data_IF_371860989014
#
_entry.id   IF_371860989014
#
_cell.length_a   1.000
_cell.length_b   1.000
_cell.length_c   1.000
_cell.angle_alpha   90.00
_cell.angle_beta   90.00
_cell.angle_gamma   90.00
#
_symmetry.space_group_name_H-M   'P 1'
#
loop_
_entity.id
_entity.type
_entity.pdbx_description
1 polymer ?
#
# COMPACT_ATOMS: atom_id res chain seq x y z
N UNK A 1 -0.17 24.40 24.87
CA UNK A 1 -1.36 24.00 23.86
C UNK A 1 -0.89 25.24 22.93
N UNK A 2 -0.28 24.98 21.68
CA UNK A 2 -0.19 23.90 21.02
C UNK A 2 0.09 24.33 19.32
N UNK A 3 0.82 23.70 18.92
CA UNK A 3 1.46 24.14 17.69
C UNK A 3 2.36 22.84 16.61
N UNK A 4 1.56 21.84 17.00
CA UNK A 4 1.97 20.24 16.57
C UNK A 4 1.56 19.52 15.26
N UNK A 5 0.50 20.22 15.03
CA UNK A 5 -0.76 19.84 14.16
C UNK A 5 0.05 20.26 12.04
N UNK A 6 0.79 21.38 12.15
CA UNK A 6 0.82 21.42 10.80
C UNK A 6 2.06 20.99 10.13
N UNK A 7 2.89 19.83 10.82
CA UNK A 7 3.44 19.27 10.36
C UNK A 7 3.54 18.08 10.02
N UNK A 8 2.23 17.25 10.39
CA UNK A 8 1.40 16.11 9.88
C UNK A 8 0.77 16.67 8.81
N UNK A 9 0.05 17.69 8.54
CA UNK A 9 -0.35 18.29 7.08
C UNK A 9 0.28 18.48 6.40
N UNK A 10 1.49 18.98 6.59
CA UNK A 10 2.49 19.59 5.54
C UNK A 10 3.42 18.17 4.44
N UNK A 11 3.67 17.30 5.54
CA UNK A 11 4.14 15.93 4.91
C UNK A 11 3.28 15.32 4.26
N UNK A 12 2.04 15.43 4.43
CA UNK A 12 0.81 14.64 3.53
C UNK A 12 0.69 15.51 2.08
N UNK A 13 0.81 16.91 2.08
CA UNK A 13 0.59 17.62 1.07
C UNK A 13 1.90 17.22 0.05
N UNK A 14 3.29 17.01 0.28
CA UNK A 14 4.69 17.01 -0.58
C UNK A 14 4.80 15.40 -1.40
N UNK A 15 3.62 14.29 -0.95
CA UNK A 15 3.58 13.20 -2.11
C UNK A 15 2.96 13.62 -2.72
N UNK A 16 4.00 14.04 -3.92
CA UNK A 16 3.74 14.03 -5.63
C UNK A 16 2.53 12.64 -5.86
N UNK A 17 1.43 13.23 -6.52
CA UNK A 17 0.14 12.74 -7.11
C UNK A 17 0.73 11.34 -7.05
N UNK A 18 -0.06 10.37 -6.46
CA UNK A 18 0.44 9.02 -6.19
C UNK A 18 -0.98 8.08 -6.31
N UNK A 19 -1.78 9.20 -5.85
CA UNK A 19 -3.41 8.54 -5.33
C UNK A 19 -4.21 8.81 -6.61
N UNK A 20 -3.85 8.98 -7.89
CA UNK A 20 -4.86 8.70 -8.75
C UNK A 20 -5.12 6.89 -8.53
N UNK A 21 -6.45 6.34 -8.20
CA UNK A 21 -6.71 4.67 -8.13
C UNK A 21 -6.04 3.76 -9.72
N UNK A 22 -5.93 4.60 -10.72
CA UNK A 22 -5.35 4.61 -12.02
C UNK A 22 -4.53 3.56 -12.22
N UNK A 23 -3.71 3.49 -11.45
CA UNK A 23 -2.47 3.00 -11.18
C UNK A 23 -1.55 2.13 -10.14
N UNK A 24 -2.79 1.72 -9.24
CA UNK A 24 -2.42 0.33 -8.20
C UNK A 24 -2.63 -0.65 -9.05
N UNK A 25 -3.70 -0.90 -9.74
CA UNK A 25 -4.64 -1.83 -10.18
C UNK A 25 -3.63 -2.63 -11.35
N UNK A 26 -3.09 -1.54 -12.38
CA UNK A 26 -2.07 -1.86 -13.19
C UNK A 26 -0.88 -2.30 -13.01
N UNK A 27 -0.49 -1.62 -11.75
CA UNK A 27 1.13 -2.01 -11.30
C UNK A 27 0.48 -3.68 -10.56
N UNK A 28 -0.42 -4.34 -10.16
CA UNK A 28 -0.52 -4.94 -9.51
C UNK A 28 -1.14 -5.98 -10.33
N UNK A 29 -1.54 -5.93 -11.61
CA UNK A 29 -1.79 -6.99 -12.50
C UNK A 29 -0.89 -7.58 -13.45
N UNK A 30 0.28 -6.73 -13.71
CA UNK A 30 1.93 -6.82 -14.07
C UNK A 30 2.29 -7.74 -12.91
N UNK A 31 2.07 -7.39 -11.73
CA UNK A 31 2.61 -8.39 -11.10
C UNK A 31 1.65 -9.45 -10.85
N UNK A 32 0.88 -9.68 -11.36
CA UNK A 32 -0.18 -11.12 -11.08
C UNK A 32 -1.06 -11.18 -9.78
N UNK A 33 -0.43 -9.72 -8.97
CA UNK A 33 -0.94 -9.80 -7.34
C UNK A 33 -2.76 -9.17 -7.68
N UNK A 34 -3.44 -9.30 -6.55
CA UNK A 34 -4.48 -8.55 -6.59
C UNK A 34 -4.07 -7.06 -5.51
N UNK A 35 -4.78 -6.29 -5.84
CA UNK A 35 -4.73 -5.04 -5.09
C UNK A 35 -5.40 -5.03 -3.75
N UNK A 36 -6.71 -5.71 -3.79
CA UNK A 36 -7.47 -5.89 -2.62
C UNK A 36 -7.28 -6.89 -1.66
N UNK A 37 -6.63 -7.94 -2.23
CA UNK A 37 -6.55 -9.21 -1.40
C UNK A 37 -5.20 -9.85 -1.24
N UNK A 38 -4.52 -10.78 -0.08
CA UNK A 38 -3.66 -11.51 0.06
C UNK A 38 -3.45 -12.35 -1.03
N UNK A 39 -2.44 -13.37 -1.97
CA UNK A 39 -2.30 -14.16 -2.48
C UNK A 39 -2.00 -15.22 -1.39
N UNK A 40 -2.70 -16.42 -1.86
CA UNK A 40 -2.30 -17.65 -1.47
C UNK A 40 -1.05 -17.87 -0.58
N UNK A 41 0.33 -17.48 -1.34
CA UNK A 41 1.32 -17.31 -0.87
C UNK A 41 1.79 -16.11 0.46
N UNK A 42 1.35 -15.08 0.01
CA UNK A 42 1.42 -14.46 1.07
C UNK A 42 0.67 -14.74 2.50
N UNK A 43 -0.68 -14.97 1.97
CA UNK A 43 -1.47 -15.67 3.62
C UNK A 43 -0.21 -17.03 4.45
N UNK A 44 0.86 -18.02 3.37
CA UNK A 44 1.58 -19.03 3.73
C UNK A 44 2.39 -17.87 4.48
N UNK A 45 3.16 -17.28 4.01
CA UNK A 45 4.23 -16.28 4.79
C UNK A 45 4.22 -15.56 5.94
N UNK A 46 2.97 -14.60 5.76
CA UNK A 46 2.44 -13.49 6.76
C UNK A 46 0.63 -14.03 7.54
N UNK A 47 0.87 -15.56 8.21
CA UNK A 47 -0.43 -16.15 9.00
C UNK A 47 -0.92 -14.96 9.88
N UNK A 48 0.27 -14.13 10.56
CA UNK A 48 -0.51 -13.39 11.77
C UNK A 48 -0.55 -12.10 10.80
N UNK A 49 -1.40 -11.27 9.70
CA UNK A 49 -1.51 -10.51 8.71
C UNK A 49 -2.82 -10.87 8.45
N UNK A 50 -2.91 -12.45 7.24
CA UNK A 50 -4.09 -12.58 7.30
C UNK A 50 -5.20 -13.03 8.36
N UNK A 51 -4.86 -13.58 9.29
CA UNK A 51 -5.25 -14.03 10.83
C UNK A 51 -5.60 -12.76 11.12
N UNK A 52 -5.13 -11.88 10.99
CA UNK A 52 -5.03 -10.55 12.06
C UNK A 52 -6.15 -9.44 12.17
N UNK A 53 -6.74 -8.57 12.66
CA UNK A 53 -7.31 -7.66 12.44
C UNK A 53 -7.30 -7.11 10.82
N UNK A 54 -8.35 -6.32 10.59
CA UNK A 54 -8.69 -5.52 9.04
C UNK A 54 -7.87 -4.48 8.71
N UNK A 55 -7.50 -3.66 9.98
CA UNK A 55 -6.15 -2.61 10.20
C UNK A 55 -5.38 -3.24 9.71
N UNK A 56 -4.18 -4.15 9.85
CA UNK A 56 -3.38 -4.91 9.53
C UNK A 56 -2.77 -5.61 8.42
N UNK A 57 -4.14 -6.10 7.70
CA UNK A 57 -4.40 -6.46 6.82
C UNK A 57 -4.24 -5.32 5.38
N UNK A 58 -4.99 -4.33 5.37
CA UNK A 58 -5.07 -3.25 4.82
C UNK A 58 -3.91 -2.23 4.64
N UNK A 59 -2.87 -2.67 5.69
CA UNK A 59 -1.77 -1.75 6.00
C UNK A 59 -0.60 -2.55 5.14
N UNK A 60 -1.18 -4.02 5.31
CA UNK A 60 -0.60 -5.03 4.51
C UNK A 60 0.01 -4.52 2.71
N UNK A 61 -1.35 -4.91 2.58
CA UNK A 61 -2.12 -4.16 0.53
C UNK A 61 -1.49 -3.34 0.26
N UNK A 62 -1.08 -1.81 1.32
CA UNK A 62 -0.82 -0.49 0.79
C UNK A 62 0.42 -0.29 0.85
N UNK A 63 1.29 -1.02 1.80
CA UNK A 63 2.72 -1.05 1.50
C UNK A 63 3.05 -2.09 0.42
N UNK A 64 2.38 -2.96 -0.41
CA UNK A 64 3.42 -4.10 -0.68
C UNK A 64 2.89 -3.54 -2.47
N UNK A 65 1.70 -2.94 -2.51
CA UNK A 65 1.08 -1.75 -3.51
C UNK A 65 1.98 -0.96 -4.12
N UNK A 66 2.34 0.08 -3.12
CA UNK A 66 3.29 1.24 -3.32
C UNK A 66 4.45 0.42 -3.58
N UNK A 67 5.28 -0.54 -3.38
CA UNK A 67 6.52 -1.11 -3.17
C UNK A 67 6.47 -1.69 -4.52
N UNK A 68 5.17 -2.51 -5.30
CA UNK A 68 4.97 -2.91 -6.68
C UNK A 68 5.09 -1.77 -7.47
N UNK A 69 4.07 -0.92 -7.62
CA UNK A 69 4.47 0.36 -8.20
C UNK A 69 5.77 1.13 -8.39
N UNK A 70 6.20 1.17 -7.27
CA UNK A 70 7.69 1.66 -7.37
C UNK A 70 8.36 1.07 -8.22
N UNK A 71 8.49 -0.41 -8.02
CA UNK A 71 9.19 -0.99 -8.73
C UNK A 71 9.15 -1.32 -10.16
N UNK A 72 7.46 -0.73 -10.61
CA UNK A 72 7.06 -1.50 -11.93
C UNK A 72 7.46 -0.17 -12.56
N UNK A 73 7.17 1.03 -12.35
CA UNK A 73 7.77 2.44 -12.56
C UNK A 73 8.97 2.83 -13.11
N UNK A 74 10.13 1.90 -12.91
CA UNK A 74 11.71 2.13 -12.58
C UNK A 74 11.53 1.11 -13.99
N UNK A 75 10.95 0.38 -14.91
CA UNK A 75 11.21 -1.08 -15.59
C UNK A 75 10.80 -0.23 -16.94
#
# INVERSE_FOLDING_TARGET
MGDDGRHYQEFRARRVDGTSPDGLEDAAAQSRLTHDRMSAEESRLFPEICKGDIKRHKAFLIIRNNIVRKILIFK
#
